data_IF_752875257268
#
_entry.id   IF_752875257268
#
_cell.length_a   1.000
_cell.length_b   1.000
_cell.length_c   1.000
_cell.angle_alpha   90.00
_cell.angle_beta   90.00
_cell.angle_gamma   90.00
#
_symmetry.space_group_name_H-M   'P 1'
#
loop_
_entity.id
_entity.type
_entity.pdbx_description
1 polymer ?
#
# COMPACT_ATOMS: atom_id res chain seq x y z
N UNK A 1 -20.94 14.11 -8.04
CA UNK A 1 -19.26 14.05 -7.86
C UNK A 1 -19.45 12.70 -7.39
N UNK A 2 -18.41 12.10 -8.65
CA UNK A 2 -18.12 10.58 -8.65
C UNK A 2 -17.57 9.95 -7.45
N UNK A 3 -17.97 9.26 -6.86
CA UNK A 3 -17.36 8.72 -5.64
C UNK A 3 -16.03 8.12 -5.82
N UNK A 4 -15.24 9.00 -5.15
CA UNK A 4 -13.01 8.51 -5.48
C UNK A 4 -12.44 6.81 -5.61
N UNK A 5 -13.71 6.47 -4.88
CA UNK A 5 -13.92 4.86 -4.69
C UNK A 5 -14.81 3.98 -5.20
N UNK A 6 -13.90 3.26 -5.63
CA UNK A 6 -14.60 1.54 -6.43
C UNK A 6 -15.55 1.05 -5.71
N UNK A 7 -15.25 1.05 -4.24
CA UNK A 7 -15.88 -0.05 -3.05
C UNK A 7 -16.83 0.69 -2.79
N UNK A 8 -17.82 -0.01 -2.85
CA UNK A 8 -19.71 -0.02 -2.83
C UNK A 8 -19.50 1.43 -1.26
N UNK A 9 -18.73 0.65 -0.25
CA UNK A 9 -19.32 1.12 1.22
C UNK A 9 -17.88 1.84 1.48
N UNK A 10 -17.13 2.68 0.90
CA UNK A 10 -16.24 3.86 1.48
C UNK A 10 -15.88 4.67 0.15
N UNK A 11 -15.89 6.04 0.58
CA UNK A 11 -15.53 7.15 -0.64
C UNK A 11 -14.25 7.13 -0.77
N UNK A 12 -13.35 6.57 0.29
CA UNK A 12 -11.90 6.95 0.12
C UNK A 12 -11.05 5.31 0.57
N UNK A 13 -9.94 5.27 -0.01
CA UNK A 13 -9.32 4.12 0.42
C UNK A 13 -7.49 5.19 0.76
N UNK A 14 -6.91 4.71 1.93
CA UNK A 14 -5.79 5.43 2.51
C UNK A 14 -4.79 4.00 2.81
N UNK A 15 -3.43 4.87 2.47
CA UNK A 15 -2.79 3.62 2.28
C UNK A 15 -1.41 4.67 2.79
N UNK A 16 -1.12 5.15 4.22
CA UNK A 16 -0.05 5.69 4.82
C UNK A 16 1.23 4.83 4.97
N UNK A 17 1.03 3.65 4.81
CA UNK A 17 2.10 2.61 4.91
C UNK A 17 2.22 1.62 3.92
N UNK A 18 3.29 1.33 3.55
CA UNK A 18 3.57 0.39 2.45
C UNK A 18 4.15 -0.89 2.85
N UNK A 19 4.24 -2.26 2.76
CA UNK A 19 5.13 -3.23 3.12
C UNK A 19 4.52 -3.67 4.87
N UNK A 20 4.71 -4.85 5.37
CA UNK A 20 4.66 -5.73 6.21
C UNK A 20 5.46 -6.63 6.73
N UNK A 21 5.37 -7.00 8.19
CA UNK A 21 6.58 -7.83 8.93
C UNK A 21 5.78 -9.29 8.19
N UNK A 22 6.07 -10.23 7.99
CA UNK A 22 6.03 -11.78 7.57
C UNK A 22 6.16 -12.43 9.23
N UNK A 23 4.72 -13.09 9.55
CA UNK A 23 4.81 -13.25 11.08
C UNK A 23 4.24 -14.71 10.87
N UNK A 24 3.98 -15.34 9.81
CA UNK A 24 3.42 -16.83 9.99
C UNK A 24 3.95 -17.12 8.41
N UNK A 25 3.68 -18.70 8.11
CA UNK A 25 3.45 -19.23 6.75
C UNK A 25 2.29 -18.95 5.85
N UNK A 26 1.15 -18.06 6.24
CA UNK A 26 0.15 -17.39 5.72
C UNK A 26 1.08 -16.82 4.60
N UNK A 27 2.17 -15.90 4.95
CA UNK A 27 2.64 -14.69 4.38
C UNK A 27 2.87 -15.24 2.98
N UNK A 28 3.52 -16.57 2.48
CA UNK A 28 4.34 -16.87 1.50
C UNK A 28 3.54 -16.77 0.13
N UNK A 29 2.42 -16.52 -0.45
CA UNK A 29 1.54 -15.79 -0.98
C UNK A 29 1.09 -14.28 -0.92
N UNK A 30 1.51 -13.61 -0.49
CA UNK A 30 1.13 -12.12 0.12
C UNK A 30 1.41 -11.68 -1.63
N UNK A 31 -0.51 -11.30 -1.99
CA UNK A 31 -0.56 -10.23 -3.14
C UNK A 31 0.44 -9.16 -3.07
N UNK A 32 0.21 -8.29 -1.85
CA UNK A 32 0.71 -6.84 -1.79
C UNK A 32 2.23 -7.31 -1.89
N UNK A 33 2.85 -8.26 -1.36
CA UNK A 33 4.59 -8.36 -1.74
C UNK A 33 5.07 -8.27 -3.19
N UNK A 34 4.01 -9.24 -3.67
CA UNK A 34 4.63 -9.06 -5.26
C UNK A 34 3.84 -7.49 -6.02
N UNK A 35 2.80 -6.52 -5.41
CA UNK A 35 2.83 -5.24 -5.98
C UNK A 35 3.46 -4.51 -5.73
N UNK A 36 4.16 -4.66 -4.32
CA UNK A 36 5.31 -3.77 -3.84
C UNK A 36 6.73 -3.65 -4.90
N UNK A 37 7.02 -5.18 -4.81
CA UNK A 37 8.43 -5.38 -6.00
C UNK A 37 8.03 -5.23 -7.39
N UNK A 38 6.91 -4.92 -7.74
CA UNK A 38 6.39 -4.68 -8.99
C UNK A 38 6.85 -3.50 -9.11
N UNK A 39 6.16 -2.39 -8.53
CA UNK A 39 5.65 -1.04 -8.43
C UNK A 39 7.47 -0.54 -8.16
N UNK A 40 8.29 -0.83 -7.28
CA UNK A 40 9.63 -1.03 -6.90
C UNK A 40 10.54 -0.97 -8.06
N UNK A 41 10.22 -1.91 -8.62
CA UNK A 41 10.82 -2.26 -10.13
C UNK A 41 10.45 -1.14 -11.44
N UNK A 42 8.94 -0.10 -11.29
CA UNK A 42 8.77 0.75 -11.74
C UNK A 42 8.80 2.35 -11.54
N UNK A 43 9.39 2.33 -10.33
CA UNK A 43 10.39 3.06 -9.41
C UNK A 43 9.04 4.70 -9.04
N UNK A 44 8.28 3.40 -8.50
CA UNK A 44 6.58 4.22 -8.46
C UNK A 44 6.81 5.44 -6.88
N UNK A 45 6.30 5.96 -7.08
CA UNK A 45 6.60 6.84 -5.76
C UNK A 45 6.04 6.21 -4.54
N UNK A 46 6.86 6.18 -3.79
CA UNK A 46 6.32 5.39 -1.93
C UNK A 46 6.86 3.70 -1.94
N UNK A 47 7.23 2.99 -2.99
CA UNK A 47 7.74 1.57 -3.11
C UNK A 47 8.91 1.77 -3.51
N UNK A 48 10.15 2.83 -2.93
CA UNK A 48 11.80 2.73 -3.64
C UNK A 48 12.04 1.87 -2.43
N UNK A 49 11.39 1.67 -1.30
CA UNK A 49 11.91 0.32 -0.62
C UNK A 49 11.03 -0.96 -0.56
N UNK A 50 10.54 -1.07 -1.80
CA UNK A 50 9.94 -2.45 -1.89
C UNK A 50 8.86 -3.21 -0.88
N UNK A 51 8.60 -4.48 -0.23
CA UNK A 51 7.67 -4.42 0.47
C UNK A 51 8.39 -4.06 2.28
N UNK A 52 9.35 -3.54 2.15
CA UNK A 52 9.70 -3.33 3.49
C UNK A 52 9.01 -2.49 4.55
N UNK A 53 8.29 -2.67 5.53
CA UNK A 53 7.66 -1.49 6.46
C UNK A 53 7.83 -0.29 6.62
N UNK A 54 6.89 0.34 5.79
CA UNK A 54 6.87 1.44 5.59
C UNK A 54 6.36 3.10 6.01
N UNK A 55 6.72 3.98 6.97
CA UNK A 55 5.25 4.92 7.13
C UNK A 55 5.91 6.22 6.02
N UNK A 56 4.69 6.83 5.78
CA UNK A 56 4.59 7.78 4.55
C UNK A 56 3.88 8.59 5.18
N UNK A 57 5.03 9.73 6.35
CA UNK A 57 4.35 10.56 7.17
C UNK A 57 3.77 11.82 6.67
N UNK A 58 3.80 12.03 4.85
CA UNK A 58 3.56 13.14 4.38
C UNK A 58 1.67 12.69 4.19
N UNK A 59 1.56 11.28 4.23
CA UNK A 59 0.01 11.03 4.41
C UNK A 59 -0.66 10.52 5.17
N UNK A 60 0.03 10.51 6.53
CA UNK A 60 -0.93 10.85 7.61
C UNK A 60 -1.73 11.84 7.58
N UNK A 61 -1.74 13.18 7.24
CA UNK A 61 -3.11 13.93 7.28
C UNK A 61 -4.23 13.52 6.19
N UNK A 62 -3.45 12.77 5.54
CA UNK A 62 -5.12 12.15 4.54
C UNK A 62 -5.50 10.70 5.04
N UNK A 63 -6.96 10.55 4.42
CA UNK A 63 -7.49 11.06 3.81
C UNK A 63 -8.46 11.87 4.48
N UNK A 64 -8.43 13.66 4.09
CA UNK A 64 -9.70 14.28 4.34
C UNK A 64 -11.20 14.36 4.08
#
# INVERSE_FOLDING_TARGET
>A
MMAASRIEWTEQTWNPVTGCTKVSAGCKHCYAERIALRLQAMAAPGYGRGFALTLHEDRLSQPL
#
